data_IF_234469941945
#
_entry.id   IF_234469941945
#
_cell.length_a   1.000
_cell.length_b   1.000
_cell.length_c   1.000
_cell.angle_alpha   90.00
_cell.angle_beta   90.00
_cell.angle_gamma   90.00
#
_symmetry.space_group_name_H-M   'P 1'
#
loop_
_entity.id
_entity.type
_entity.pdbx_description
1 polymer ?
#
# COMPACT_ATOMS: atom_id res chain seq x y z
N UNK A 1 11.70 4.12 22.32
CA UNK A 1 11.43 5.83 21.50
C UNK A 1 11.73 6.10 20.12
N UNK A 2 12.33 5.72 19.00
CA UNK A 2 12.27 5.79 17.85
C UNK A 2 10.99 5.28 17.35
N UNK A 3 10.54 3.82 18.00
CA UNK A 3 9.44 3.02 17.35
C UNK A 3 7.85 3.70 17.31
N UNK A 4 7.69 4.15 18.92
CA UNK A 4 6.67 5.19 18.41
C UNK A 4 6.26 5.93 17.63
N UNK A 5 7.79 6.85 17.33
CA UNK A 5 7.70 7.87 16.30
C UNK A 5 7.24 7.38 14.83
N UNK A 6 7.35 5.63 14.41
CA UNK A 6 7.04 5.33 13.50
C UNK A 6 5.81 5.10 13.54
N UNK A 7 5.23 4.49 14.33
CA UNK A 7 3.85 4.66 14.57
C UNK A 7 3.14 5.58 14.24
N UNK A 8 3.20 6.72 14.71
CA UNK A 8 2.63 8.34 14.73
C UNK A 8 2.67 8.95 13.13
N UNK A 9 3.68 8.30 13.10
CA UNK A 9 3.74 8.63 10.98
C UNK A 9 3.10 8.04 10.07
N UNK A 10 3.49 6.73 10.25
CA UNK A 10 2.68 5.55 9.78
C UNK A 10 0.90 6.00 9.91
N UNK A 11 0.40 6.53 11.06
CA UNK A 11 -0.76 6.79 11.26
C UNK A 11 -1.41 7.88 10.65
N UNK A 12 -0.01 9.17 10.34
CA UNK A 12 -0.40 10.38 9.93
C UNK A 12 -0.52 10.23 8.37
N UNK A 13 0.34 9.13 7.69
CA UNK A 13 0.50 8.88 6.59
C UNK A 13 -0.52 8.22 6.16
N UNK A 14 -1.41 7.30 6.94
CA UNK A 14 -2.88 6.48 5.81
C UNK A 14 -4.01 7.14 6.52
N UNK A 15 -3.76 8.49 7.36
CA UNK A 15 -5.06 9.09 7.59
C UNK A 15 -5.99 8.87 8.93
N UNK A 16 -4.98 7.63 10.01
CA UNK A 16 -5.84 7.80 11.07
C UNK A 16 -5.61 6.07 11.87
N UNK A 17 -6.02 5.86 12.66
CA UNK A 17 -5.48 4.81 13.14
C UNK A 17 -6.32 3.38 13.06
N UNK A 18 -7.80 3.95 12.69
CA UNK A 18 -8.79 2.69 12.09
C UNK A 18 -8.43 2.55 10.54
N UNK A 19 -7.88 3.51 9.99
CA UNK A 19 -7.43 3.13 8.18
C UNK A 19 -6.13 2.17 8.41
N UNK A 20 -5.61 2.57 9.20
CA UNK A 20 -4.42 1.91 9.32
C UNK A 20 -4.84 0.19 9.98
N UNK A 21 -5.43 0.00 10.55
CA UNK A 21 -5.84 -1.39 11.09
C UNK A 21 -6.53 -2.15 10.12
N UNK A 22 -7.23 -1.06 9.29
CA UNK A 22 -7.92 -1.95 8.18
C UNK A 22 -7.33 -2.19 7.03
N UNK A 23 -5.98 -1.58 6.77
CA UNK A 23 -5.26 -1.88 5.58
C UNK A 23 -4.33 -2.75 5.78
N UNK A 24 -3.62 -2.69 7.31
CA UNK A 24 -2.60 -3.81 7.60
C UNK A 24 -3.67 -5.31 7.72
N UNK A 25 -4.54 -5.34 8.32
CA UNK A 25 -5.39 -6.77 8.17
C UNK A 25 -5.79 -7.07 6.95
N UNK A 26 -6.20 -6.04 6.00
CA UNK A 26 -6.90 -6.46 4.51
C UNK A 26 -5.87 -6.76 3.54
N UNK A 27 -4.13 -6.67 3.90
CA UNK A 27 -2.68 -6.49 3.41
C UNK A 27 -2.77 -8.02 3.83
N UNK A 28 -2.48 -7.97 5.15
CA UNK A 28 -2.23 -9.64 6.12
C UNK A 28 -3.42 -10.82 5.43
N UNK A 29 -4.38 -10.64 5.16
CA UNK A 29 -5.16 -11.83 4.21
C UNK A 29 -4.87 -11.97 2.75
N UNK A 30 -4.46 -10.72 2.05
CA UNK A 30 -4.07 -11.34 1.07
C UNK A 30 -2.34 -11.75 0.98
N UNK A 31 -1.76 -11.31 1.33
CA UNK A 31 -0.45 -12.13 1.97
C UNK A 31 -0.60 -13.55 1.86
N UNK A 32 -1.60 -14.39 3.44
CA UNK A 32 -1.74 -14.99 3.96
C UNK A 32 -2.51 -16.04 2.51
N UNK A 33 -3.43 -15.34 1.33
CA UNK A 33 -3.81 -16.24 0.40
C UNK A 33 -2.74 -16.11 -0.69
N UNK A 34 -1.55 -16.02 -0.49
CA UNK A 34 -0.60 -15.78 -1.31
C UNK A 34 0.21 -14.88 -2.12
N UNK A 35 -0.56 -13.69 -2.12
CA UNK A 35 -0.21 -12.81 -2.63
C UNK A 35 1.55 -12.48 -2.20
N UNK A 36 1.64 -11.84 -3.28
CA UNK A 36 3.69 -11.60 -3.16
C UNK A 36 3.97 -10.43 -2.19
N UNK A 37 4.87 -9.75 -1.38
CA UNK A 37 5.77 -8.59 -1.07
C UNK A 37 5.87 -7.86 -1.93
N UNK A 38 5.45 -6.57 -1.90
CA UNK A 38 5.83 -5.54 -2.87
C UNK A 38 7.00 -5.12 -2.72
N UNK A 39 7.62 -5.26 -0.83
CA UNK A 39 8.87 -5.11 -1.00
C UNK A 39 9.32 -5.77 -0.50
N UNK A 40 11.12 -5.90 -0.81
CA UNK A 40 12.20 -6.84 -0.26
C UNK A 40 12.52 -6.67 0.98
N UNK A 41 12.26 -7.67 2.05
CA UNK A 41 12.44 -7.36 3.82
C UNK A 41 13.24 -8.64 3.52
N UNK A 42 14.12 -8.80 4.39
CA UNK A 42 14.94 -10.48 4.88
C UNK A 42 14.11 -10.83 6.10
N UNK A 43 13.02 -10.79 6.60
CA UNK A 43 12.14 -11.04 7.17
C UNK A 43 11.05 -12.07 6.73
N UNK A 44 10.47 -13.33 7.28
CA UNK A 44 9.47 -13.79 7.06
C UNK A 44 8.29 -13.14 8.04
N UNK A 45 8.54 -12.10 8.99
CA UNK A 45 7.14 -11.63 9.02
C UNK A 45 6.72 -11.00 8.44
N UNK A 46 5.25 -11.07 8.37
CA UNK A 46 3.91 -10.81 7.50
C UNK A 46 3.76 -9.54 8.02
N UNK A 47 3.53 -9.21 9.38
CA UNK A 47 3.29 -7.86 10.21
C UNK A 47 4.14 -6.93 9.45
N UNK A 48 6.06 -7.56 9.68
CA UNK A 48 6.40 -6.25 9.60
C UNK A 48 6.97 -5.77 7.86
N UNK A 49 6.74 -6.84 6.73
CA UNK A 49 6.35 -6.89 5.49
C UNK A 49 5.19 -5.42 5.35
N UNK A 50 3.98 -6.13 6.07
CA UNK A 50 2.95 -4.84 5.42
C UNK A 50 3.30 -3.56 6.14
N UNK A 51 4.19 -3.38 7.06
CA UNK A 51 4.23 -2.20 7.43
C UNK A 51 5.40 -1.16 6.72
N UNK A 52 6.67 -2.17 6.57
CA UNK A 52 7.58 -1.69 5.38
C UNK A 52 6.83 -0.71 4.37
N UNK A 53 5.54 -2.25 3.37
CA UNK A 53 5.03 -1.57 1.97
C UNK A 53 4.25 -0.47 2.54
N UNK A 54 3.41 -0.04 3.45
CA UNK A 54 2.90 1.35 4.04
C UNK A 54 4.00 2.74 4.40
N UNK A 55 5.54 2.01 4.65
CA UNK A 55 6.43 2.98 4.59
C UNK A 55 6.96 3.59 3.65
N UNK A 56 7.00 2.80 2.24
CA UNK A 56 7.66 2.87 1.24
C UNK A 56 6.48 3.17 0.21
N UNK A 57 5.22 3.52 0.61
CA UNK A 57 3.93 4.23 -0.42
C UNK A 57 3.85 3.32 -1.36
N UNK A 58 4.15 2.08 -1.11
CA UNK A 58 3.40 0.74 -2.16
C UNK A 58 2.35 0.39 -1.50
N UNK A 59 1.70 0.54 -0.90
CA UNK A 59 0.09 0.12 -0.54
C UNK A 59 -0.47 1.73 -0.24
N UNK A 60 -1.82 1.30 -0.21
CA UNK A 60 -2.86 2.63 0.21
C UNK A 60 -4.22 2.26 0.14
N UNK A 61 -5.08 2.80 1.21
CA UNK A 61 -6.45 2.80 1.10
C UNK A 61 -7.06 4.41 0.25
N UNK A 62 -7.44 3.35 -0.72
CA UNK A 62 -8.60 4.19 -1.80
C UNK A 62 -9.44 4.84 -0.58
N UNK A 63 -10.87 5.57 -1.73
CA UNK A 63 -11.56 6.50 -1.18
C UNK A 63 -12.87 5.34 -0.89
N UNK A 64 -12.58 3.97 -1.50
CA UNK A 64 -13.69 2.79 -1.27
C UNK A 64 -13.31 2.20 0.34
N UNK A 65 -12.36 2.32 0.48
CA UNK A 65 -11.46 1.61 1.68
C UNK A 65 -10.91 0.49 1.02
N UNK A 66 -10.98 0.28 -0.24
CA UNK A 66 -9.88 -0.54 -0.67
C UNK A 66 -8.36 -0.89 -0.54
N UNK A 67 -7.61 -1.43 -0.48
CA UNK A 67 -6.42 -1.47 -0.54
C UNK A 67 -5.67 -1.31 -1.99
N UNK A 68 -4.83 -0.56 -2.53
CA UNK A 68 -3.93 -0.25 -3.94
C UNK A 68 -3.02 -0.34 -3.58
N UNK A 69 -2.34 -0.72 -4.65
CA UNK A 69 -0.60 -1.08 -5.05
C UNK A 69 -0.55 -0.36 -5.88
N UNK A 70 0.64 0.78 -5.36
CA UNK A 70 1.30 1.85 -6.30
C UNK A 70 1.82 0.58 -7.37
N UNK A 71 2.00 0.01 -7.59
CA UNK A 71 3.12 -0.50 -8.89
C UNK A 71 1.78 -1.40 -10.06
N UNK A 72 0.24 -1.28 -9.59
CA UNK A 72 -0.43 -1.44 -10.81
C UNK A 72 -0.92 -0.84 -11.33
N UNK A 73 -0.01 0.37 -12.36
CA UNK A 73 -0.58 0.94 -13.32
C UNK A 73 -0.65 -0.38 -13.88
N UNK A 74 -2.43 -0.89 -14.15
CA UNK A 74 -2.13 -1.39 -15.72
C UNK A 74 -1.39 -0.26 -16.52
N UNK A 75 -1.12 -0.80 -17.45
CA UNK A 75 0.24 -0.27 -18.69
C UNK A 75 -1.13 0.19 -19.28
N UNK A 76 -1.93 0.76 -19.31
CA UNK A 76 -2.90 1.18 -20.65
C UNK A 76 -1.78 1.77 -21.38
N UNK A 77 -2.06 1.50 -22.57
CA UNK A 77 -0.94 1.96 -23.51
C UNK A 77 -1.32 3.42 -23.82
N UNK A 78 -0.37 3.88 -24.79
CA UNK A 78 -0.25 4.81 -24.98
C UNK A 78 -2.16 5.20 -25.48
N UNK A 79 -2.19 5.99 -24.29
CA UNK A 79 -3.68 6.96 -24.66
C UNK A 79 -3.28 7.73 -26.12
N UNK A 80 -3.52 7.28 -26.81
CA UNK A 80 -3.64 8.13 -28.55
C UNK A 80 -4.61 9.17 -27.70
N UNK A 81 -4.26 10.53 -27.67
CA UNK A 81 -4.83 11.88 -27.59
C UNK A 81 -4.66 12.19 -28.83
N UNK A 82 -5.74 11.76 -29.60
CA UNK A 82 -5.66 12.38 -31.43
C UNK A 82 -6.03 13.65 -30.88
N UNK A 83 -5.26 14.57 -30.55
CA UNK A 83 -5.73 16.30 -31.07
C UNK A 83 -5.48 16.56 -32.09
N UNK A 84 -5.67 16.09 -33.15
CA UNK A 84 -5.97 16.03 -34.41
C UNK A 84 -7.54 16.76 -35.39
N UNK A 85 -8.34 16.73 -34.02
CA UNK A 85 -9.83 16.93 -34.25
C UNK A 85 -9.84 18.40 -33.69
N UNK A 86 -9.44 19.34 -33.73
CA UNK A 86 -9.52 20.42 -32.93
C UNK A 86 -9.37 21.76 -34.38
#
# INVERSE_FOLDING_TARGET
MIEALKEEEIVNKVGGRFKLSTLIQKRLVAINGGARPLVHVDTNDKMEIVVQEILQDKIYLDAASEVQMTGDVPRSGPVDFDFDSI
#
